data_IF_841101657032
#
_entry.id   IF_841101657032
#
_cell.length_a   1.000
_cell.length_b   1.000
_cell.length_c   1.000
_cell.angle_alpha   90.00
_cell.angle_beta   90.00
_cell.angle_gamma   90.00
#
_symmetry.space_group_name_H-M   'P 1'
#
loop_
_entity.id
_entity.type
_entity.pdbx_description
1 polymer ?
#
# COMPACT_ATOMS: atom_id res chain seq x y z
N UNK A 1 56.22 1.14 -12.96
CA UNK A 1 56.72 0.37 -14.07
C UNK A 1 56.13 -0.06 -14.92
N UNK A 2 56.05 0.25 -15.80
CA UNK A 2 55.83 -0.50 -17.07
C UNK A 2 55.32 -1.59 -17.44
N UNK A 3 53.59 -1.03 -18.15
CA UNK A 3 53.25 -1.10 -19.08
C UNK A 3 53.96 -2.51 -20.41
N UNK A 4 52.96 -2.94 -21.34
CA UNK A 4 52.75 -4.30 -21.60
C UNK A 4 53.27 -5.09 -22.96
N UNK A 5 52.37 -6.03 -23.08
CA UNK A 5 53.28 -6.99 -24.45
C UNK A 5 51.64 -7.08 -25.32
N UNK A 6 51.97 -6.69 -26.61
CA UNK A 6 51.11 -6.40 -27.56
C UNK A 6 51.57 -8.08 -28.68
N UNK A 7 50.92 -8.47 -29.27
CA UNK A 7 51.08 -8.88 -30.64
C UNK A 7 49.24 -9.09 -31.80
N UNK A 8 49.42 -8.75 -32.75
CA UNK A 8 48.83 -8.48 -33.37
C UNK A 8 49.14 -9.17 -34.62
N UNK A 9 47.81 -9.49 -35.51
CA UNK A 9 48.37 -10.09 -37.00
C UNK A 9 47.62 -11.39 -37.03
N UNK A 10 46.51 -11.98 -37.96
CA UNK A 10 47.05 -11.48 -39.08
C UNK A 10 45.46 -11.77 -39.94
N UNK A 11 45.51 -11.18 -41.26
CA UNK A 11 44.19 -10.97 -41.99
C UNK A 11 44.18 -12.13 -43.25
N UNK A 12 43.28 -13.05 -43.53
CA UNK A 12 42.67 -13.27 -44.97
C UNK A 12 41.68 -13.96 -45.31
N UNK A 13 40.86 -13.58 -46.06
CA UNK A 13 39.63 -14.23 -46.79
C UNK A 13 39.90 -16.20 -46.85
N UNK A 14 38.54 -16.22 -46.80
CA UNK A 14 37.61 -16.88 -47.97
C UNK A 14 35.93 -17.19 -47.97
N UNK A 15 35.47 -16.66 -48.31
CA UNK A 15 33.94 -16.81 -49.02
C UNK A 15 32.87 -17.64 -48.71
N UNK A 16 31.84 -16.77 -48.40
CA UNK A 16 30.28 -17.28 -48.83
C UNK A 16 29.34 -18.58 -47.85
N UNK A 17 28.16 -17.68 -48.06
CA UNK A 17 27.29 -17.25 -48.80
C UNK A 17 26.23 -16.17 -47.35
N UNK A 18 25.97 -15.01 -48.27
CA UNK A 18 24.53 -14.36 -47.92
C UNK A 18 23.11 -15.13 -47.96
N UNK A 19 23.18 -15.25 -47.15
CA UNK A 19 21.37 -15.79 -47.14
C UNK A 19 20.71 -14.30 -46.51
N UNK A 20 20.16 -13.79 -47.79
CA UNK A 20 18.91 -12.89 -47.99
C UNK A 20 17.62 -13.37 -47.73
N UNK A 21 16.91 -13.22 -46.59
CA UNK A 21 15.82 -13.73 -46.60
C UNK A 21 14.89 -13.21 -47.62
N UNK A 22 13.94 -13.74 -49.03
CA UNK A 22 13.16 -13.14 -49.45
C UNK A 22 11.97 -12.14 -49.21
N UNK A 23 11.92 -11.23 -49.71
CA UNK A 23 10.29 -10.89 -49.78
C UNK A 23 9.59 -11.05 -48.72
N UNK A 24 9.28 -10.44 -47.60
CA UNK A 24 8.46 -9.81 -46.61
C UNK A 24 7.71 -8.67 -47.16
N UNK A 25 6.45 -9.17 -47.80
CA UNK A 25 5.86 -7.95 -48.13
C UNK A 25 5.66 -7.06 -46.97
N UNK A 26 4.90 -6.14 -46.40
CA UNK A 26 4.73 -5.20 -45.64
C UNK A 26 3.39 -6.17 -44.93
N UNK A 27 3.18 -6.69 -44.03
CA UNK A 27 2.37 -6.81 -43.77
C UNK A 27 1.17 -6.29 -43.32
N UNK A 28 -0.11 -5.87 -43.08
CA UNK A 28 -0.72 -4.74 -43.20
C UNK A 28 -0.51 -4.21 -41.67
N UNK A 29 -0.44 -3.03 -40.73
CA UNK A 29 -0.79 -2.66 -39.65
C UNK A 29 -1.33 -3.16 -38.31
N UNK A 30 -2.68 -3.76 -39.50
CA UNK A 30 -3.91 -4.39 -38.74
C UNK A 30 -3.24 -5.75 -38.47
N UNK A 31 -2.50 -6.45 -38.78
CA UNK A 31 -2.23 -8.14 -38.53
C UNK A 31 -1.25 -7.75 -37.40
N UNK A 32 -0.28 -7.12 -36.89
CA UNK A 32 0.29 -6.67 -36.45
C UNK A 32 -0.24 -6.25 -35.25
N UNK A 33 -0.82 -5.42 -35.00
CA UNK A 33 -2.00 -4.90 -33.96
C UNK A 33 -2.86 -6.23 -33.20
N UNK A 34 -3.46 -6.95 -34.47
CA UNK A 34 -4.40 -8.17 -34.04
C UNK A 34 -3.80 -8.92 -33.06
N UNK A 35 -2.22 -9.60 -33.62
CA UNK A 35 -1.23 -10.75 -32.88
C UNK A 35 -0.70 -10.19 -31.34
N UNK A 36 -0.45 -8.87 -32.08
CA UNK A 36 -0.04 -8.37 -30.12
C UNK A 36 -1.71 -8.31 -29.22
N UNK A 37 -2.54 -8.09 -29.68
CA UNK A 37 -3.97 -8.20 -29.01
C UNK A 37 -4.27 -9.56 -28.52
N UNK A 38 -3.90 -10.78 -29.37
CA UNK A 38 -3.90 -12.04 -28.91
C UNK A 38 -2.90 -12.26 -27.60
N UNK A 39 -1.67 -11.73 -27.73
CA UNK A 39 -0.65 -11.85 -26.95
C UNK A 39 -1.12 -11.22 -25.47
N UNK A 40 -1.48 -9.99 -25.46
CA UNK A 40 -1.80 -9.66 -24.37
C UNK A 40 -3.07 -9.94 -23.83
N UNK A 41 -3.94 -10.74 -24.57
CA UNK A 41 -4.81 -11.85 -23.50
C UNK A 41 -4.36 -13.07 -23.51
N UNK A 42 -3.76 -13.38 -23.54
CA UNK A 42 -2.66 -14.60 -23.15
C UNK A 42 -1.98 -14.25 -21.97
N UNK A 43 -1.61 -13.11 -22.07
CA UNK A 43 -0.46 -12.57 -20.63
C UNK A 43 -1.91 -12.67 -19.53
N UNK A 44 -2.75 -11.86 -19.53
CA UNK A 44 -3.40 -11.19 -18.70
C UNK A 44 -4.38 -12.84 -18.49
N UNK A 45 -4.70 -13.84 -19.08
CA UNK A 45 -5.16 -15.10 -18.77
C UNK A 45 -3.85 -15.68 -17.68
N UNK A 46 -2.72 -16.11 -18.26
CA UNK A 46 -1.80 -16.14 -17.23
C UNK A 46 -1.69 -15.39 -16.03
N UNK A 47 -1.91 -14.18 -16.03
CA UNK A 47 -1.61 -13.26 -14.81
C UNK A 47 -2.89 -13.79 -13.91
N UNK A 48 -4.12 -13.59 -14.70
CA UNK A 48 -5.75 -14.17 -14.12
C UNK A 48 -5.21 -15.26 -13.14
N UNK A 49 -4.94 -16.45 -13.56
CA UNK A 49 -4.27 -18.04 -12.95
C UNK A 49 -2.78 -17.59 -12.12
N UNK A 50 -2.54 -16.79 -12.03
CA UNK A 50 -1.61 -16.92 -11.55
C UNK A 50 -2.00 -15.85 -9.79
N UNK A 51 -3.13 -14.70 -9.99
CA UNK A 51 -3.54 -14.57 -8.73
C UNK A 51 -4.90 -15.56 -8.31
N UNK A 52 -5.20 -16.21 -9.05
CA UNK A 52 -6.19 -17.33 -8.47
C UNK A 52 -5.35 -18.31 -8.15
N UNK A 53 -4.14 -18.88 -8.36
CA UNK A 53 -3.14 -19.46 -7.61
C UNK A 53 -2.99 -19.06 -6.39
N UNK A 54 -2.14 -17.62 -6.24
CA UNK A 54 -1.96 -16.87 -5.17
C UNK A 54 -2.94 -16.72 -3.99
N UNK A 55 -4.43 -16.36 -4.40
CA UNK A 55 -5.56 -16.55 -3.57
C UNK A 55 -5.72 -18.07 -3.17
N UNK A 56 -5.21 -18.85 -3.75
CA UNK A 56 -5.84 -20.53 -3.54
C UNK A 56 -4.52 -20.99 -2.39
N UNK A 57 -3.46 -19.89 -2.46
CA UNK A 57 -2.41 -20.45 -1.51
C UNK A 57 -2.86 -19.70 0.05
N UNK A 58 -3.35 -18.34 -0.44
CA UNK A 58 -3.71 -17.30 1.11
C UNK A 58 -4.88 -18.31 1.63
N UNK A 59 -5.48 -18.37 0.59
CA UNK A 59 -7.17 -19.47 1.62
C UNK A 59 -6.86 -21.07 2.07
N UNK A 60 -5.89 -21.21 1.59
CA UNK A 60 -4.96 -22.86 2.02
C UNK A 60 -4.34 -22.55 3.82
N UNK A 61 -3.58 -21.46 3.97
CA UNK A 61 -2.60 -20.70 4.72
C UNK A 61 -3.72 -20.74 5.79
N UNK A 62 -4.65 -19.74 5.32
CA UNK A 62 -6.07 -19.34 6.12
C UNK A 62 -6.77 -20.39 6.76
N UNK A 63 -7.12 -21.84 6.28
CA UNK A 63 -7.84 -22.67 6.53
C UNK A 63 -6.63 -23.60 7.02
N UNK A 64 -5.15 -24.06 7.26
CA UNK A 64 -4.17 -24.52 8.41
C UNK A 64 -4.35 -23.79 9.14
N UNK A 65 -4.64 -22.12 9.13
CA UNK A 65 -4.59 -21.60 11.07
C UNK A 65 -5.54 -21.92 11.54
N UNK A 66 -6.74 -21.68 10.67
CA UNK A 66 -7.99 -21.80 11.22
C UNK A 66 -8.19 -23.51 11.67
N UNK A 67 -7.74 -24.54 11.34
CA UNK A 67 -7.98 -26.24 11.46
C UNK A 67 -7.16 -26.03 12.82
N UNK A 68 -6.01 -25.02 12.88
CA UNK A 68 -4.88 -25.27 14.04
C UNK A 68 -5.41 -24.88 15.41
N UNK A 69 -6.42 -23.68 15.15
CA UNK A 69 -7.10 -23.34 16.23
C UNK A 69 -8.22 -23.86 16.67
N UNK A 70 -8.97 -24.52 15.41
CA UNK A 70 -10.54 -24.81 15.76
C UNK A 70 -9.80 -26.53 16.52
N UNK A 71 -8.90 -26.94 16.62
CA UNK A 71 -8.05 -28.50 16.96
C UNK A 71 -8.46 -28.25 18.67
N UNK A 72 -9.21 -28.95 19.75
CA UNK A 72 -9.48 -28.93 20.79
C UNK A 72 -7.86 -29.28 21.28
N UNK A 73 -7.70 -28.61 21.93
CA UNK A 73 -6.43 -28.88 22.76
C UNK A 73 -6.62 -30.08 23.66
N UNK A 74 -6.59 -31.29 23.08
CA UNK A 74 -6.87 -32.02 23.77
C UNK A 74 -5.87 -32.72 25.01
N UNK A 75 -5.79 -32.38 26.15
CA UNK A 75 -5.46 -32.81 27.90
C UNK A 75 -6.30 -34.05 27.99
N UNK A 76 -6.03 -35.08 27.07
CA UNK A 76 -5.90 -36.47 28.00
C UNK A 76 -4.59 -36.67 28.80
N UNK A 77 -4.48 -35.26 29.97
CA UNK A 77 -3.78 -36.38 30.96
C UNK A 77 -4.25 -36.98 31.70
N UNK A 78 -4.75 -38.47 32.10
CA UNK A 78 -5.73 -38.96 33.05
C UNK A 78 -4.53 -38.74 34.29
N UNK A 79 -4.41 -37.77 35.37
CA UNK A 79 -3.82 -37.71 37.00
C UNK A 79 -5.59 -37.39 37.59
N UNK A 80 -5.53 -38.94 37.66
CA UNK A 80 -6.60 -39.36 38.99
C UNK A 80 -5.80 -38.68 40.27
N UNK A 81 -6.77 -37.23 40.61
CA UNK A 81 -6.34 -37.29 41.88
C UNK A 81 -7.50 -36.48 42.55
N UNK A 82 -8.37 -37.37 43.29
CA UNK A 82 -9.43 -37.26 44.62
C UNK A 82 -8.54 -35.57 45.45
N UNK A 83 -9.66 -35.29 46.04
CA UNK A 83 -9.67 -34.20 47.20
C UNK A 83 -9.27 -32.70 46.46
N UNK A 84 -9.77 -31.94 46.73
CA UNK A 84 -9.66 -30.67 48.32
C UNK A 84 -10.54 -29.14 47.50
N UNK A 85 -11.75 -28.90 47.54
CA UNK A 85 -12.94 -27.97 48.04
C UNK A 85 -12.20 -26.92 48.50
N UNK A 86 -11.44 -26.10 47.93
CA UNK A 86 -11.69 -24.68 48.31
C UNK A 86 -10.62 -23.66 47.40
N UNK A 87 -10.95 -22.99 46.19
CA UNK A 87 -10.71 -21.86 45.68
C UNK A 87 -11.46 -21.38 44.87
N UNK A 88 -13.35 -21.19 45.73
CA UNK A 88 -13.56 -20.33 44.25
C UNK A 88 -13.48 -18.76 45.31
N UNK A 89 -12.87 -18.03 44.18
CA UNK A 89 -12.66 -16.84 44.11
C UNK A 89 -11.78 -16.23 43.25
N UNK A 90 -11.61 -15.41 42.15
CA UNK A 90 -11.62 -14.69 41.60
C UNK A 90 -11.21 -15.14 39.72
N UNK A 91 -11.26 -14.97 39.06
CA UNK A 91 -11.29 -13.85 37.58
C UNK A 91 -12.02 -14.31 36.69
N UNK A 92 -13.99 -13.85 37.16
CA UNK A 92 -14.34 -13.63 36.06
C UNK A 92 -14.44 -11.98 34.83
N UNK A 93 -13.49 -11.87 34.51
CA UNK A 93 -13.46 -10.43 33.67
C UNK A 93 -13.26 -10.88 31.87
N UNK A 94 -14.39 -10.48 31.33
CA UNK A 94 -14.44 -10.04 29.66
C UNK A 94 -13.93 -11.08 28.71
N UNK A 95 -15.44 -11.33 28.16
CA UNK A 95 -15.39 -11.82 26.96
C UNK A 95 -15.52 -10.66 25.77
N UNK A 96 -15.23 -10.32 24.87
CA UNK A 96 -16.10 -9.79 23.82
C UNK A 96 -16.64 -10.11 22.89
N UNK A 97 -17.90 -9.82 22.27
CA UNK A 97 -19.24 -10.16 21.84
C UNK A 97 -18.76 -9.43 20.59
N UNK A 98 -18.88 -10.02 19.57
CA UNK A 98 -19.03 -9.68 18.07
C UNK A 98 -20.31 -8.75 17.93
N UNK A 99 -20.15 -7.98 17.07
CA UNK A 99 -21.68 -7.05 16.73
C UNK A 99 -21.30 -6.35 15.24
N UNK A 100 -22.28 -6.69 14.38
CA UNK A 100 -22.36 -6.27 12.97
C UNK A 100 -23.52 -5.45 13.21
N UNK A 101 -23.47 -4.32 12.32
CA UNK A 101 -24.11 -3.10 12.04
C UNK A 101 -25.31 -3.01 11.65
N UNK A 102 -26.77 -2.58 11.88
CA UNK A 102 -27.77 -1.85 11.45
C UNK A 102 -28.56 -0.25 11.59
N UNK A 103 -28.66 -0.02 10.46
CA UNK A 103 -28.77 1.05 9.87
C UNK A 103 -30.34 1.93 10.57
N UNK A 104 -30.48 3.53 9.70
CA UNK A 104 -31.65 4.29 10.18
C UNK A 104 -31.47 5.54 11.05
N UNK A 105 -30.72 6.70 10.34
CA UNK A 105 -31.57 7.83 9.37
C UNK A 105 -33.41 8.36 10.09
N UNK A 106 -32.66 9.63 9.85
CA UNK A 106 -33.47 11.27 10.11
C UNK A 106 -34.04 11.54 11.71
N UNK A 107 -33.21 12.85 11.77
CA UNK A 107 -33.66 14.21 11.46
C UNK A 107 -33.63 15.53 11.32
N UNK A 108 -33.75 16.39 10.97
CA UNK A 108 -33.28 17.94 10.85
C UNK A 108 -33.73 18.54 12.31
N UNK A 109 -32.91 19.46 12.04
CA UNK A 109 -33.42 21.02 12.47
C UNK A 109 -32.17 21.84 12.57
N UNK A 110 -32.86 23.66 12.37
CA UNK A 110 -32.12 24.59 12.14
C UNK A 110 -32.59 25.68 13.09
N UNK A 111 -31.07 26.39 13.21
CA UNK A 111 -31.50 27.97 13.95
C UNK A 111 -30.06 28.37 13.53
N UNK A 112 -29.73 29.56 13.05
CA UNK A 112 -29.88 30.78 12.48
C UNK A 112 -29.51 31.67 13.83
N UNK A 113 -28.31 32.49 13.30
CA UNK A 113 -27.56 33.99 13.44
C UNK A 113 -27.45 34.64 15.25
N UNK A 114 -26.20 35.01 15.34
CA UNK A 114 -25.69 36.52 15.03
C UNK A 114 -24.60 36.55 16.13
N UNK A 115 -23.29 36.76 15.47
CA UNK A 115 -23.37 38.26 15.28
C UNK A 115 -22.76 39.10 16.70
N UNK A 116 -21.54 39.81 17.08
CA UNK A 116 -20.96 40.70 17.45
C UNK A 116 -20.11 40.81 16.93
N UNK A 117 -19.90 42.03 16.36
CA UNK A 117 -18.69 43.33 15.72
C UNK A 117 -18.53 44.27 16.89
N UNK A 118 -17.07 44.61 16.89
CA UNK A 118 -16.41 45.98 16.64
C UNK A 118 -15.15 46.00 15.86
N UNK A 119 -14.78 47.27 15.41
CA UNK A 119 -14.07 47.90 15.14
C UNK A 119 -12.79 48.08 15.46
N UNK A 120 -12.06 48.77 14.44
CA UNK A 120 -11.70 50.50 13.63
C UNK A 120 -10.67 50.11 13.18
N UNK A 121 -10.36 50.37 11.87
CA UNK A 121 -10.48 51.52 10.77
C UNK A 121 -8.42 52.72 10.85
N UNK A 122 -7.92 52.65 9.86
CA UNK A 122 -7.82 53.91 8.94
C UNK A 122 -6.66 53.50 7.77
N UNK A 123 -7.20 54.49 6.82
CA UNK A 123 -6.27 55.33 5.68
C UNK A 123 -4.71 54.08 5.48
N UNK A 124 -4.53 54.91 4.15
CA UNK A 124 -3.76 55.56 2.88
C UNK A 124 -3.24 54.92 2.17
N UNK A 125 -3.52 55.51 0.77
CA UNK A 125 -3.14 55.77 -0.70
C UNK A 125 -1.74 56.19 -0.81
N UNK A 126 -1.05 55.66 -1.61
CA UNK A 126 -0.45 56.67 -3.09
C UNK A 126 -0.17 55.20 -3.98
N UNK A 127 -0.60 55.63 -5.25
CA UNK A 127 -0.08 55.47 -6.67
C UNK A 127 1.27 55.83 -6.83
N UNK A 128 2.18 55.29 -7.84
CA UNK A 128 3.16 55.61 -8.91
C UNK A 128 3.56 54.79 -9.62
N UNK A 129 3.23 54.29 -10.88
CA UNK A 129 3.48 54.46 -12.29
C UNK A 129 4.28 53.79 -12.93
N UNK A 130 4.12 52.25 -13.18
CA UNK A 130 4.12 52.14 -14.95
C UNK A 130 5.74 51.66 -15.42
N UNK A 131 6.09 50.82 -16.44
CA UNK A 131 6.80 50.44 -17.55
C UNK A 131 6.53 49.36 -18.24
N UNK A 132 6.73 49.85 -19.59
CA UNK A 132 6.15 48.87 -20.36
C UNK A 132 7.26 48.18 -20.88
N UNK A 133 6.45 46.49 -21.47
CA UNK A 133 7.01 46.09 -22.55
C UNK A 133 6.93 44.58 -23.24
N UNK A 134 5.51 44.23 -24.01
CA UNK A 134 5.41 42.84 -24.36
C UNK A 134 4.99 43.13 -25.84
N UNK A 135 6.13 42.14 -26.94
CA UNK A 135 5.95 42.11 -28.24
C UNK A 135 5.61 40.34 -28.19
N UNK A 136 4.46 39.45 -29.06
CA UNK A 136 4.55 40.03 -30.48
C UNK A 136 2.81 39.09 -30.43
N UNK A 137 2.04 39.62 -31.38
CA UNK A 137 0.97 39.19 -31.72
C UNK A 137 0.73 37.68 -32.78
N UNK A 138 -0.31 36.80 -32.73
CA UNK A 138 -1.01 37.35 -34.01
C UNK A 138 -2.62 37.38 -33.81
N UNK A 139 -2.87 37.94 -35.03
CA UNK A 139 -3.97 37.97 -35.75
C UNK A 139 -6.06 37.42 -34.86
N UNK A 140 -6.86 38.09 -35.47
CA UNK A 140 -8.13 38.08 -35.41
C UNK A 140 -8.92 38.40 -34.46
N UNK A 141 -9.71 39.68 -34.16
CA UNK A 141 -10.63 40.49 -33.55
C UNK A 141 -10.69 41.66 -34.45
N UNK A 142 -11.58 42.05 -35.74
CA UNK A 142 -12.74 42.49 -35.81
C UNK A 142 -12.55 43.95 -35.34
N UNK A 143 -12.22 45.23 -36.33
CA UNK A 143 -12.19 46.54 -36.15
C UNK A 143 -13.85 46.41 -36.15
N UNK A 144 -14.42 46.76 -35.00
CA UNK A 144 -15.62 47.40 -34.80
C UNK A 144 -15.41 48.77 -35.19
N UNK A 145 -15.92 49.11 -36.34
CA UNK A 145 -15.83 50.63 -37.59
C UNK A 145 -17.01 50.99 -36.36
N UNK A 146 -16.34 52.66 -35.86
CA UNK A 146 -17.15 53.58 -35.09
C UNK A 146 -18.14 53.68 -36.35
N UNK A 147 -19.40 53.23 -36.17
CA UNK A 147 -20.63 54.26 -36.60
C UNK A 147 -20.52 55.20 -37.90
N UNK A 148 -20.26 54.23 -38.78
CA UNK A 148 -20.32 54.83 -40.38
C UNK A 148 -21.71 54.82 -40.79
N UNK A 149 -22.58 55.81 -40.33
CA UNK A 149 -24.00 56.28 -40.58
C UNK A 149 -23.82 56.34 -42.50
N UNK A 150 -24.53 55.39 -43.42
CA UNK A 150 -24.36 55.41 -44.26
C UNK A 150 -25.55 56.65 -44.94
N UNK A 151 -26.48 56.99 -44.12
CA UNK A 151 -27.77 57.83 -44.52
C UNK A 151 -26.52 59.15 -44.25
N UNK A 152 -25.86 59.37 -43.31
CA UNK A 152 -25.04 60.51 -43.30
C UNK A 152 -23.76 60.70 -44.28
N UNK A 153 -23.77 59.95 -45.04
CA UNK A 153 -22.53 59.71 -46.54
C UNK A 153 -23.39 59.93 -47.93
N UNK A 154 -25.25 59.56 -47.45
CA UNK A 154 -26.20 59.59 -49.25
C UNK A 154 -26.46 60.73 -48.98
N UNK A 155 -26.97 61.28 -47.86
CA UNK A 155 -26.93 62.99 -47.94
C UNK A 155 -26.14 63.88 -47.89
N UNK A 156 -24.79 63.72 -47.86
CA UNK A 156 -23.48 64.22 -48.41
C UNK A 156 -23.03 64.18 -50.11
N UNK A 157 -23.74 62.85 -50.53
CA UNK A 157 -23.70 62.57 -51.83
C UNK A 157 -25.05 63.15 -52.06
N UNK A 158 -26.03 63.33 -52.07
CA UNK A 158 -27.34 63.83 -52.98
C UNK A 158 -27.12 65.56 -52.86
N UNK A 159 -26.74 65.96 -51.52
CA UNK A 159 -26.74 67.58 -51.22
C UNK A 159 -25.15 68.03 -52.48
N UNK A 160 -24.26 67.06 -52.47
CA UNK A 160 -23.57 67.45 -53.84
C UNK A 160 -23.70 67.70 -55.28
N UNK A 161 -24.82 66.42 -55.23
CA UNK A 161 -25.56 66.35 -56.74
C UNK A 161 -26.13 67.72 -57.52
N UNK A 162 -27.00 68.11 -56.28
CA UNK A 162 -27.71 69.25 -56.21
C UNK A 162 -27.02 70.43 -56.04
N UNK A 163 -25.74 70.83 -55.89
CA UNK A 163 -25.20 72.32 -55.73
C UNK A 163 -24.15 72.00 -56.88
N UNK A 164 -23.34 71.19 -57.30
CA UNK A 164 -23.35 71.19 -58.50
C UNK A 164 -24.08 70.74 -60.04
N UNK A 165 -24.81 71.60 -60.59
CA UNK A 165 -26.03 71.86 -61.60
C UNK A 165 -25.17 71.14 -62.41
N UNK A 166 -25.88 70.68 -63.27
CA UNK A 166 -25.54 70.09 -64.35
C UNK A 166 -25.31 71.15 -65.24
N UNK A 167 -23.10 71.16 -65.92
CA UNK A 167 -23.50 72.17 -66.71
C UNK A 167 -23.86 71.81 -67.81
N UNK A 168 -25.30 72.02 -68.37
CA UNK A 168 -25.14 72.00 -69.88
C UNK A 168 -24.38 72.96 -70.10
N UNK A 169 -23.24 71.96 -70.43
CA UNK A 169 -22.88 72.30 -71.74
C UNK A 169 -23.46 71.83 -72.73
N UNK A 170 -24.32 72.46 -73.41
CA UNK A 170 -25.08 73.24 -74.85
C UNK A 170 -23.09 73.38 -75.22
N UNK A 171 -22.43 72.69 -75.17
CA UNK A 171 -21.62 72.80 -76.19
C UNK A 171 -22.32 72.12 -77.41
N UNK A 172 -23.62 73.04 -77.89
CA UNK A 172 -23.59 72.54 -79.54
C UNK A 172 -22.36 72.84 -80.44
N UNK A 173 -21.75 72.19 -80.46
CA UNK A 173 -21.20 71.64 -81.52
C UNK A 173 -21.29 71.97 -82.69
N UNK A 174 -21.13 73.39 -82.63
CA UNK A 174 -20.81 74.43 -83.65
C UNK A 174 -20.01 73.87 -84.67
N UNK A 175 -20.84 73.09 -85.37
CA UNK A 175 -20.07 72.47 -87.12
C UNK A 175 -19.25 73.89 -87.62
N UNK A 176 -18.06 73.81 -87.95
CA UNK A 176 -17.24 74.61 -88.64
C UNK A 176 -17.85 75.02 -89.90
N UNK A 177 -18.57 76.21 -90.23
CA UNK A 177 -19.68 76.43 -91.12
C UNK A 177 -18.14 76.73 -91.87
N UNK A 178 -17.77 75.84 -92.37
CA UNK A 178 -17.32 75.29 -94.15
C UNK A 178 -18.65 74.93 -95.45
N UNK A 179 -20.21 75.42 -94.43
CA UNK A 179 -20.91 75.29 -95.82
C UNK A 179 -21.49 76.33 -96.85
N UNK A 180 -20.29 77.41 -96.94
CA UNK A 180 -20.40 78.49 -97.88
C UNK A 180 -19.53 78.56 -99.02
N UNK A 181 -18.82 77.27 -99.15
CA UNK A 181 -18.00 77.33 -100.29
C UNK A 181 -17.88 75.93 -100.43
N UNK A 182 -18.35 74.84 -100.65
CA UNK A 182 -18.99 73.33 -100.71
C UNK A 182 -20.28 73.20 -101.54
N UNK A 183 -19.78 72.64 -102.86
CA UNK A 183 -20.98 72.28 -103.48
C UNK A 183 -21.68 71.37 -102.88
N UNK A 184 -23.26 71.16 -102.95
CA UNK A 184 -24.02 70.68 -102.54
C UNK A 184 -23.38 69.46 -102.28
N UNK A 185 -23.22 69.01 -103.51
CA UNK A 185 -22.43 67.13 -103.37
C UNK A 185 -21.09 66.88 -102.68
N UNK A 186 -20.70 67.86 -102.55
CA UNK A 186 -18.86 67.78 -101.50
C UNK A 186 -19.67 68.12 -100.24
N UNK A 187 -20.65 68.15 -99.68
CA UNK A 187 -21.19 68.62 -98.32
C UNK A 187 -22.04 67.21 -98.19
N UNK A 188 -22.43 66.32 -99.23
CA UNK A 188 -23.39 65.07 -98.64
C UNK A 188 -22.29 64.03 -98.21
N UNK A 189 -20.95 63.53 -99.40
CA UNK A 189 -19.90 63.35 -99.19
C UNK A 189 -19.32 63.33 -97.41
N UNK A 190 -18.98 65.17 -97.51
CA UNK A 190 -18.62 64.95 -95.95
C UNK A 190 -19.47 64.42 -94.58
N UNK A 191 -20.93 64.55 -94.84
CA UNK A 191 -21.91 64.09 -93.76
C UNK A 191 -21.62 62.41 -93.91
N UNK A 192 -21.71 61.86 -95.05
CA UNK A 192 -21.58 60.58 -94.96
C UNK A 192 -20.19 60.02 -94.75
N UNK A 193 -19.18 60.44 -94.77
CA UNK A 193 -17.72 60.39 -94.16
C UNK A 193 -18.06 60.56 -92.35
N UNK A 194 -18.61 61.92 -91.93
CA UNK A 194 -18.87 61.93 -90.34
C UNK A 194 -19.74 60.44 -89.89
N UNK A 195 -20.88 60.38 -90.49
CA UNK A 195 -21.76 59.00 -90.39
C UNK A 195 -21.00 57.70 -90.46
N UNK A 196 -20.06 57.33 -91.41
CA UNK A 196 -19.12 56.30 -91.18
C UNK A 196 -18.39 56.27 -90.02
N UNK A 197 -17.67 57.51 -89.67
CA UNK A 197 -16.61 57.97 -88.74
C UNK A 197 -17.25 57.45 -87.19
N UNK A 198 -18.57 58.07 -87.06
CA UNK A 198 -19.45 58.06 -86.02
C UNK A 198 -19.84 56.83 -85.45
N UNK A 199 -20.11 55.91 -87.23
CA UNK A 199 -21.05 54.28 -86.75
C UNK A 199 -19.94 53.21 -86.69
N UNK A 200 -18.66 53.52 -87.28
CA UNK A 200 -17.49 52.99 -86.60
C UNK A 200 -16.83 52.73 -85.18
N UNK A 201 -17.17 54.32 -84.41
CA UNK A 201 -16.94 54.87 -83.38
C UNK A 201 -17.75 53.93 -82.28
N UNK A 202 -19.29 53.70 -82.92
CA UNK A 202 -20.01 53.11 -81.99
C UNK A 202 -20.06 51.91 -81.92
N UNK A 203 -19.65 51.23 -83.15
CA UNK A 203 -19.14 49.81 -83.19
C UNK A 203 -18.25 49.61 -82.53
N UNK A 204 -16.96 50.17 -82.29
CA UNK A 204 -15.43 50.29 -81.52
C UNK A 204 -15.96 50.24 -80.37
N UNK A 205 -17.01 51.09 -79.82
CA UNK A 205 -17.41 51.08 -78.35
C UNK A 205 -18.50 50.10 -77.91
N UNK A 206 -19.38 49.56 -78.83
CA UNK A 206 -19.89 48.42 -78.72
C UNK A 206 -19.03 47.19 -78.57
N UNK A 207 -18.19 46.99 -79.24
CA UNK A 207 -17.19 45.65 -79.20
C UNK A 207 -16.64 46.12 -77.67
N UNK A 208 -16.32 47.46 -77.20
CA UNK A 208 -15.23 47.56 -76.23
C UNK A 208 -16.22 47.11 -74.71
N UNK A 209 -17.52 47.67 -74.79
CA UNK A 209 -18.20 47.25 -74.38
C UNK A 209 -18.83 45.93 -73.79
N UNK A 210 -19.02 44.85 -75.05
CA UNK A 210 -19.09 43.79 -75.40
C UNK A 210 -18.12 42.68 -74.52
N UNK A 211 -17.09 43.35 -74.67
CA UNK A 211 -15.60 42.89 -74.23
C UNK A 211 -15.71 43.23 -72.37
N UNK A 212 -15.86 43.73 -72.37
CA UNK A 212 -15.97 44.63 -70.85
C UNK A 212 -16.54 44.00 -69.92
N UNK A 213 -18.24 43.36 -70.39
CA UNK A 213 -19.00 42.75 -69.94
C UNK A 213 -18.64 41.36 -70.05
N UNK A 214 -17.83 40.45 -70.92
CA UNK A 214 -17.12 39.55 -71.38
C UNK A 214 -16.38 39.25 -69.77
N UNK A 215 -15.63 40.31 -69.66
CA UNK A 215 -14.31 40.19 -68.62
C UNK A 215 -15.51 40.34 -67.21
N UNK A 216 -16.18 40.84 -66.96
CA UNK A 216 -17.11 41.20 -65.64
C UNK A 216 -17.86 40.38 -64.99
N UNK A 217 -18.38 39.28 -66.33
CA UNK A 217 -19.01 38.08 -66.00
C UNK A 217 -17.74 36.65 -65.78
N UNK A 218 -16.73 36.90 -66.41
CA UNK A 218 -15.04 36.26 -65.98
C UNK A 218 -14.88 36.35 -64.58
N UNK A 219 -14.62 37.59 -64.09
CA UNK A 219 -14.25 37.93 -62.65
C UNK A 219 -15.42 37.77 -61.69
N UNK A 220 -17.29 38.06 -62.36
CA UNK A 220 -17.97 37.40 -61.28
C UNK A 220 -18.02 35.89 -60.97
N UNK A 221 -17.76 35.17 -61.81
CA UNK A 221 -17.17 33.41 -61.65
C UNK A 221 -16.24 32.86 -60.85
N UNK A 222 -15.45 34.07 -61.35
CA UNK A 222 -14.10 33.75 -60.19
C UNK A 222 -14.42 34.29 -59.13
N UNK A 223 -15.10 35.32 -58.92
CA UNK A 223 -15.32 36.31 -56.86
C UNK A 223 -15.90 34.66 -56.53
N UNK A 224 -17.12 34.02 -57.38
CA UNK A 224 -17.89 32.82 -57.04
C UNK A 224 -17.28 31.68 -56.40
N UNK A 225 -16.15 31.47 -57.36
CA UNK A 225 -15.18 30.29 -56.85
C UNK A 225 -14.55 30.46 -55.75
N UNK A 226 -14.32 31.60 -55.71
CA UNK A 226 -13.28 31.73 -54.60
C UNK A 226 -14.11 31.89 -53.19
N UNK A 227 -15.21 32.38 -53.10
CA UNK A 227 -16.17 32.76 -51.88
C UNK A 227 -16.68 31.33 -51.23
N UNK A 228 -16.57 30.22 -52.83
CA UNK A 228 -17.05 28.90 -52.18
C UNK A 228 -16.20 28.19 -51.86
N UNK A 229 -15.09 28.40 -52.33
CA UNK A 229 -13.40 27.54 -51.55
C UNK A 229 -13.21 28.48 -50.22
N UNK A 230 -13.54 29.46 -50.17
CA UNK A 230 -13.44 29.93 -48.62
C UNK A 230 -14.11 29.67 -47.79
N UNK A 231 -15.48 29.39 -48.29
CA UNK A 231 -16.57 28.94 -47.37
C UNK A 231 -16.24 27.27 -46.79
N UNK A 232 -15.92 26.80 -48.03
CA UNK A 232 -15.17 25.41 -47.87
C UNK A 232 -13.88 25.07 -46.58
N UNK A 233 -13.13 26.09 -46.95
CA UNK A 233 -11.89 25.98 -46.19
C UNK A 233 -12.56 26.34 -44.72
N UNK A 234 -13.06 26.97 -44.37
CA UNK A 234 -13.73 27.65 -43.53
C UNK A 234 -14.46 26.45 -42.97
N UNK A 235 -14.81 25.70 -43.30
CA UNK A 235 -15.69 24.48 -42.66
C UNK A 235 -14.07 23.49 -42.22
N UNK A 236 -13.73 23.24 -43.24
CA UNK A 236 -12.03 22.46 -42.80
C UNK A 236 -11.64 22.80 -41.82
N UNK A 237 -11.40 24.34 -41.59
CA UNK A 237 -10.47 24.70 -40.09
C UNK A 237 -11.23 24.79 -38.88
N UNK A 238 -12.78 24.80 -39.24
CA UNK A 238 -13.61 24.71 -38.23
C UNK A 238 -13.76 23.48 -37.96
N UNK A 239 -13.69 22.16 -38.45
CA UNK A 239 -13.62 20.77 -37.88
C UNK A 239 -12.15 20.53 -37.39
N UNK A 240 -11.36 20.65 -37.98
CA UNK A 240 -9.81 20.74 -37.17
C UNK A 240 -9.47 21.21 -36.34
N UNK A 241 -9.98 22.23 -35.90
CA UNK A 241 -9.52 23.16 -34.33
C UNK A 241 -10.83 22.48 -34.10
N UNK A 242 -12.06 22.24 -34.17
CA UNK A 242 -12.73 20.63 -32.74
C UNK A 242 -12.48 19.17 -32.62
N UNK A 243 -11.37 18.62 -33.16
CA UNK A 243 -10.52 17.26 -33.25
C UNK A 243 -9.28 17.88 -32.58
N UNK A 244 -8.58 19.05 -33.05
CA UNK A 244 -7.57 19.52 -32.19
C UNK A 244 -7.82 19.43 -30.70
N UNK A 245 -8.94 20.04 -29.91
CA UNK A 245 -9.63 20.34 -28.81
C UNK A 245 -10.18 18.90 -28.13
N UNK A 246 -10.78 18.50 -29.09
CA UNK A 246 -11.01 16.91 -28.34
C UNK A 246 -9.55 15.93 -27.99
N UNK A 247 -8.51 16.34 -28.97
CA UNK A 247 -7.31 15.12 -28.76
C UNK A 247 -6.30 16.03 -27.73
N UNK A 248 -6.46 17.33 -27.53
CA UNK A 248 -5.99 17.61 -26.70
C UNK A 248 -6.66 17.64 -24.91
N UNK A 249 -7.44 17.79 -25.14
CA UNK A 249 -8.42 16.82 -23.77
C UNK A 249 -8.26 15.82 -23.32
N UNK A 250 -8.29 14.76 -24.04
CA UNK A 250 -8.02 13.24 -24.16
C UNK A 250 -6.28 13.17 -23.48
N UNK A 251 -5.49 13.91 -23.91
CA UNK A 251 -4.35 13.75 -23.61
C UNK A 251 -3.84 14.62 -22.66
N UNK A 252 -4.82 15.57 -22.20
CA UNK A 252 -4.74 16.36 -20.43
C UNK A 252 -5.42 15.33 -19.93
N UNK A 253 -6.22 14.38 -20.00
CA UNK A 253 -7.00 13.47 -19.14
C UNK A 253 -6.27 11.63 -18.90
N UNK A 254 -5.45 11.87 -19.69
CA UNK A 254 -4.68 10.85 -19.93
C UNK A 254 -3.43 11.18 -18.77
N UNK A 255 -3.01 12.29 -18.83
CA UNK A 255 -1.97 12.97 -18.66
C UNK A 255 -2.20 13.00 -16.90
N UNK A 256 -3.59 13.18 -16.59
CA UNK A 256 -4.19 13.24 -15.15
C UNK A 256 -4.45 11.88 -14.54
N UNK A 257 -4.64 10.82 -15.15
CA UNK A 257 -4.55 9.54 -14.78
C UNK A 257 -3.11 8.92 -14.49
N UNK A 258 -2.09 9.26 -15.54
CA UNK A 258 -0.98 9.25 -15.35
C UNK A 258 -0.15 9.61 -14.01
N UNK A 259 -0.06 11.08 -13.46
CA UNK A 259 0.02 11.24 -12.16
C UNK A 259 -0.04 10.95 -11.03
N UNK A 260 -1.57 10.68 -11.42
CA UNK A 260 -2.45 10.00 -10.31
C UNK A 260 -2.30 8.30 -9.80
N UNK A 261 -1.53 7.73 -10.78
CA UNK A 261 -0.58 6.88 -10.95
C UNK A 261 0.13 6.46 -10.06
N UNK A 262 1.13 7.37 -10.75
CA UNK A 262 2.51 8.12 -10.21
C UNK A 262 2.17 7.86 -8.80
N UNK A 263 1.48 9.08 -8.23
CA UNK A 263 1.63 9.29 -6.72
C UNK A 263 1.24 7.95 -5.75
N UNK A 264 -0.23 7.02 -6.41
CA UNK A 264 -0.23 5.98 -5.87
C UNK A 264 1.04 4.89 -6.05
N UNK A 265 1.63 4.98 -6.80
CA UNK A 265 2.96 4.10 -6.88
C UNK A 265 3.70 4.66 -6.04
N UNK A 266 4.09 6.16 -5.56
CA UNK A 266 5.22 6.67 -4.64
C UNK A 266 4.30 6.34 -3.67
N UNK A 267 2.81 6.44 -3.00
CA UNK A 267 2.53 6.17 -1.53
C UNK A 267 2.61 4.89 -1.07
N UNK A 268 2.38 3.81 -2.33
CA UNK A 268 2.63 2.29 -1.89
C UNK A 268 4.21 1.70 -1.86
N UNK A 269 4.83 2.50 -2.36
CA UNK A 269 6.30 2.93 -1.80
C UNK A 269 7.01 2.65 -0.55
N UNK A 270 6.31 4.13 -0.38
CA UNK A 270 6.62 4.38 1.33
C UNK A 270 6.05 3.60 2.02
N UNK A 271 4.87 3.09 1.87
CA UNK A 271 4.05 2.05 2.90
C UNK A 271 4.97 0.64 2.99
N UNK A 272 5.50 0.17 1.57
CA UNK A 272 6.49 -1.01 1.58
C UNK A 272 7.52 -0.73 2.55
N UNK A 273 7.99 -0.08 2.63
CA UNK A 273 9.11 0.39 2.81
C UNK A 273 9.36 0.75 4.30
N UNK A 274 7.94 0.86 4.98
CA UNK A 274 7.24 1.67 6.00
C UNK A 274 7.38 -0.01 7.27
N UNK A 275 6.74 -1.16 6.50
CA UNK A 275 6.20 -1.94 6.69
C UNK A 275 7.91 -3.24 6.87
N UNK A 276 8.55 -2.91 5.82
CA UNK A 276 10.05 -3.32 5.92
C UNK A 276 11.09 -2.72 6.91
N UNK A 277 10.51 -1.95 7.75
CA UNK A 277 11.12 -1.13 8.70
C UNK A 277 10.65 -1.88 9.90
N UNK A 278 9.40 -2.07 10.39
CA UNK A 278 8.47 -2.40 11.44
C UNK A 278 8.61 -3.95 11.24
N UNK A 279 9.12 -4.46 10.40
CA UNK A 279 9.11 -6.23 10.25
C UNK A 279 10.62 -6.60 10.49
N UNK A 280 11.71 -5.56 10.26
CA UNK A 280 13.13 -5.79 10.96
C UNK A 280 13.03 -5.70 12.50
N UNK A 281 12.39 -4.37 13.04
CA UNK A 281 11.92 -4.16 14.53
C UNK A 281 11.23 -5.66 15.17
N UNK A 282 10.28 -5.70 14.59
CA UNK A 282 9.60 -6.78 15.32
C UNK A 282 10.72 -8.09 15.04
N UNK A 283 11.12 -8.57 13.91
CA UNK A 283 12.10 -9.84 14.19
C UNK A 283 13.09 -9.42 14.98
N UNK A 284 13.57 -8.38 15.42
CA UNK A 284 14.61 -7.99 16.20
C UNK A 284 13.94 -8.29 17.54
N UNK A 285 13.20 -7.91 17.86
CA UNK A 285 12.52 -8.11 19.04
C UNK A 285 12.09 -9.39 19.53
N UNK A 286 11.62 -10.03 18.54
CA UNK A 286 11.10 -11.68 18.53
C UNK A 286 12.48 -12.47 18.68
N UNK A 287 13.65 -12.53 18.25
CA UNK A 287 14.77 -13.14 18.62
C UNK A 287 15.49 -12.79 20.37
N UNK A 288 15.24 -11.44 20.23
CA UNK A 288 15.60 -10.57 21.54
C UNK A 288 14.75 -11.61 23.07
N UNK A 289 13.46 -11.49 22.59
CA UNK A 289 11.92 -12.45 23.51
C UNK A 289 12.45 -13.74 23.67
N UNK A 290 13.35 -14.75 22.69
CA UNK A 290 13.17 -15.64 21.92
C UNK A 290 14.16 -16.42 23.29
N UNK A 291 15.72 -15.42 23.53
CA UNK A 291 16.06 -15.61 23.76
C UNK A 291 16.39 -15.67 25.58
N UNK A 292 15.53 -14.25 25.65
CA UNK A 292 15.18 -14.52 27.18
C UNK A 292 13.82 -15.51 28.08
N UNK A 293 13.16 -16.63 26.92
CA UNK A 293 12.44 -17.31 26.82
C UNK A 293 13.53 -18.42 26.78
N UNK A 294 14.41 -18.68 26.13
CA UNK A 294 15.41 -19.69 26.56
C UNK A 294 16.16 -19.63 27.50
N UNK A 295 16.78 -18.35 28.12
CA UNK A 295 16.96 -18.64 29.59
C UNK A 295 16.60 -18.80 30.57
N UNK A 296 14.63 -18.34 30.29
CA UNK A 296 14.00 -19.36 31.45
C UNK A 296 13.70 -20.44 31.74
N UNK A 297 13.70 -20.82 30.16
CA UNK A 297 13.41 -22.57 30.43
C UNK A 297 14.16 -22.81 31.34
N UNK A 298 15.95 -22.64 30.79
CA UNK A 298 16.91 -23.22 30.67
C UNK A 298 17.42 -23.14 33.00
N UNK A 299 16.73 -21.75 33.35
CA UNK A 299 16.54 -21.74 34.30
C UNK A 299 15.08 -22.60 35.41
N UNK A 300 14.49 -22.99 34.53
CA UNK A 300 13.25 -23.58 35.24
C UNK A 300 13.80 -25.44 35.20
N UNK A 301 14.05 -25.90 33.83
CA UNK A 301 15.10 -27.00 34.04
C UNK A 301 16.19 -27.22 35.15
N UNK A 302 17.00 -26.17 34.85
CA UNK A 302 17.82 -26.06 36.35
C UNK A 302 17.46 -26.35 38.10
N UNK A 303 16.56 -25.75 38.43
CA UNK A 303 15.40 -25.53 39.20
C UNK A 303 14.80 -26.95 39.47
N UNK A 304 13.90 -27.71 39.15
CA UNK A 304 14.03 -28.90 38.64
C UNK A 304 14.80 -29.83 38.66
N UNK A 305 15.88 -30.09 38.02
CA UNK A 305 17.09 -30.54 38.40
C UNK A 305 17.68 -30.74 39.96
N UNK A 306 17.52 -29.41 40.55
CA UNK A 306 17.88 -28.92 42.11
C UNK A 306 17.02 -29.64 43.11
N UNK A 307 15.37 -29.81 42.61
CA UNK A 307 14.61 -30.14 43.53
C UNK A 307 14.59 -31.05 43.28
N UNK A 308 14.65 -32.47 42.44
CA UNK A 308 14.94 -33.52 42.22
C UNK A 308 15.93 -34.30 43.20
N UNK A 309 17.06 -33.84 42.87
CA UNK A 309 18.38 -33.96 43.39
C UNK A 309 18.09 -33.81 45.36
N UNK A 310 17.22 -32.60 45.98
CA UNK A 310 16.49 -32.69 46.97
C UNK A 310 16.07 -33.57 47.49
N UNK A 311 15.14 -33.80 46.58
CA UNK A 311 14.11 -34.63 47.23
C UNK A 311 14.74 -36.22 47.27
N UNK A 312 15.80 -36.48 46.41
CA UNK A 312 16.62 -38.03 46.44
C UNK A 312 17.40 -38.11 47.54
N UNK A 313 18.12 -36.89 47.86
CA UNK A 313 19.34 -36.63 49.11
C UNK A 313 18.27 -36.74 50.39
N UNK A 314 17.43 -35.66 50.28
CA UNK A 314 15.93 -36.18 51.51
C UNK A 314 15.52 -37.80 51.98
N UNK A 315 15.31 -38.63 50.47
CA UNK A 315 14.91 -39.89 50.82
C UNK A 315 16.06 -40.39 51.43
N UNK A 316 16.83 -40.79 50.66
CA UNK A 316 18.30 -41.34 51.45
C UNK A 316 18.74 -41.64 52.50
N UNK A 317 18.73 -39.88 53.19
CA UNK A 317 19.03 -39.87 54.42
C UNK A 317 18.17 -40.25 55.40
N UNK A 318 16.37 -39.99 55.06
CA UNK A 318 15.47 -40.52 56.02
C UNK A 318 15.35 -42.13 55.77
N UNK A 319 15.79 -43.12 54.84
CA UNK A 319 15.53 -44.26 55.43
C UNK A 319 17.34 -44.66 55.53
N UNK A 320 18.42 -43.70 55.32
CA UNK A 320 19.49 -44.11 56.27
C UNK A 320 19.57 -44.46 58.01
N UNK A 321 18.81 -43.21 57.97
CA UNK A 321 17.93 -42.77 59.73
C UNK A 321 17.17 -43.83 60.23
N UNK A 322 16.60 -44.52 59.66
CA UNK A 322 15.29 -45.34 59.79
C UNK A 322 16.30 -46.49 59.78
N UNK A 323 17.18 -46.90 59.24
CA UNK A 323 18.20 -48.05 59.25
C UNK A 323 18.97 -47.98 60.70
N UNK A 324 19.08 -46.54 60.66
CA UNK A 324 20.20 -46.57 62.10
C UNK A 324 19.27 -46.49 63.51
N UNK A 325 18.31 -46.15 63.03
CA UNK A 325 16.82 -46.30 64.12
C UNK A 325 16.51 -47.57 64.51
N UNK A 326 16.39 -48.49 63.63
CA UNK A 326 16.07 -49.96 63.56
C UNK A 326 17.01 -50.31 64.28
N UNK A 327 18.51 -50.23 64.05
CA UNK A 327 19.38 -51.04 64.77
C UNK A 327 19.66 -50.77 65.92
N UNK A 328 19.38 -49.19 66.60
CA UNK A 328 19.63 -48.65 67.64
C UNK A 328 18.03 -49.51 68.65
N UNK A 329 17.52 -49.82 68.15
CA UNK A 329 16.00 -50.41 68.97
C UNK A 329 16.38 -51.90 68.82
N UNK A 330 16.74 -52.38 67.89
CA UNK A 330 17.34 -53.70 68.03
C UNK A 330 18.74 -54.13 69.12
N UNK A 331 19.40 -53.39 69.17
CA UNK A 331 20.74 -53.00 70.29
C UNK A 331 19.76 -53.22 71.19
N UNK A 332 18.91 -52.04 71.30
CA UNK A 332 18.66 -51.56 72.94
C UNK A 332 17.36 -52.41 73.19
N UNK A 333 16.97 -53.02 72.42
CA UNK A 333 16.19 -54.64 73.26
C UNK A 333 16.77 -55.83 73.66
N UNK A 334 17.88 -55.87 72.85
CA UNK A 334 18.85 -56.82 73.35
C UNK A 334 19.67 -56.39 74.95
N UNK A 335 20.17 -55.11 75.29
CA UNK A 335 20.60 -55.29 76.21
C UNK A 335 19.38 -55.09 77.11
N UNK A 336 17.87 -54.93 77.08
CA UNK A 336 17.35 -54.59 78.22
C UNK A 336 17.02 -56.18 78.49
N UNK A 337 17.12 -56.89 77.36
CA UNK A 337 17.03 -58.73 77.54
C UNK A 337 17.88 -59.29 78.65
N UNK A 338 19.30 -58.80 78.12
CA UNK A 338 20.31 -59.39 79.23
C UNK A 338 20.73 -58.42 80.76
N UNK A 339 19.92 -57.33 80.60
CA UNK A 339 19.68 -56.77 81.80
C UNK A 339 18.93 -57.32 82.81
N UNK A 340 17.68 -57.64 82.17
CA UNK A 340 16.63 -58.80 82.68
C UNK A 340 17.34 -59.85 83.05
N UNK A 341 18.05 -61.32 82.61
CA UNK A 341 18.88 -62.05 82.85
C UNK A 341 19.59 -61.42 84.15
N UNK A 342 20.26 -60.79 83.76
CA UNK A 342 21.23 -60.59 84.79
C UNK A 342 20.78 -60.32 86.13
N UNK A 343 19.69 -59.33 86.30
CA UNK A 343 18.87 -58.98 86.92
C UNK A 343 17.86 -60.19 88.06
N UNK A 344 18.13 -61.33 87.38
CA UNK A 344 16.90 -62.73 87.43
C UNK A 344 18.70 -63.73 87.78
N UNK A 345 19.27 -63.70 87.72
CA UNK A 345 20.57 -64.47 88.28
C UNK A 345 20.85 -63.58 89.74
N UNK A 346 20.96 -62.24 89.36
CA UNK A 346 20.65 -61.72 91.20
C UNK A 346 20.09 -62.27 92.18
N UNK A 347 19.35 -62.22 91.33
CA UNK A 347 17.82 -62.51 92.21
C UNK A 347 17.84 -64.24 92.74
N UNK A 348 18.05 -64.96 91.95
CA UNK A 348 18.67 -66.24 92.09
C UNK A 348 19.78 -66.79 93.60
N UNK A 349 20.62 -65.79 93.20
CA UNK A 349 21.97 -65.89 94.03
C UNK A 349 21.22 -65.13 95.44
N UNK A 350 20.55 -63.85 95.78
CA UNK A 350 20.62 -64.06 96.53
C UNK A 350 19.35 -64.78 97.35
N UNK A 351 18.28 -65.02 96.85
CA UNK A 351 17.60 -66.41 97.40
C UNK A 351 18.55 -67.94 97.64
N UNK A 352 19.55 -68.22 97.22
CA UNK A 352 20.45 -69.13 97.32
C UNK A 352 21.31 -69.27 98.63
N UNK A 353 21.62 -67.56 99.14
CA UNK A 353 22.78 -66.51 100.14
C UNK A 353 21.60 -66.79 101.57
N UNK A 354 20.06 -66.81 100.89
CA UNK A 354 19.54 -66.73 102.66
C UNK A 354 19.30 -68.16 102.74
N UNK A 355 18.72 -69.69 101.61
CA UNK A 355 18.78 -70.63 102.21
C UNK A 355 20.08 -71.47 102.40
N UNK A 356 21.25 -70.91 102.13
CA UNK A 356 22.75 -71.56 102.65
C UNK A 356 23.00 -70.90 104.05
N UNK A 357 22.31 -69.59 104.24
CA UNK A 357 22.41 -69.02 105.81
C UNK A 357 21.82 -70.26 106.35
N UNK A 358 20.53 -70.23 106.47
CA UNK A 358 19.52 -71.48 107.15
C UNK A 358 20.25 -72.31 107.41
N UNK A 359 20.86 -72.73 106.31
CA UNK A 359 21.46 -74.49 106.45
C UNK A 359 22.55 -74.51 107.17
N UNK A 360 23.31 -72.99 107.43
CA UNK A 360 24.67 -73.13 108.09
C UNK A 360 24.25 -72.81 109.45
N UNK A 361 22.90 -72.40 109.94
CA UNK A 361 22.29 -71.93 111.10
C UNK A 361 22.20 -73.94 111.60
N UNK A 362 21.17 -74.56 110.94
CA UNK A 362 20.83 -75.74 111.09
C UNK A 362 22.11 -76.20 111.17
N UNK A 363 23.17 -76.54 110.13
CA UNK A 363 24.10 -77.29 111.11
C UNK A 363 24.82 -77.49 112.13
N UNK A 364 25.29 -75.73 112.41
CA UNK A 364 25.88 -75.14 113.58
C UNK A 364 24.69 -75.75 114.98
N UNK A 365 23.59 -75.62 114.48
CA UNK A 365 22.62 -76.04 115.85
C UNK A 365 23.05 -77.70 116.43
N UNK A 366 23.18 -78.01 114.95
CA UNK A 366 23.19 -80.07 115.37
C UNK A 366 24.39 -80.24 115.42
N UNK A 367 25.46 -79.19 115.08
CA UNK A 367 26.58 -79.44 115.88
C UNK A 367 26.91 -79.19 117.77
N UNK A 368 26.34 -78.15 117.63
CA UNK A 368 26.05 -77.85 119.03
C UNK A 368 25.67 -78.93 119.99
N UNK A 369 24.25 -79.64 119.52
CA UNK A 369 23.54 -80.36 120.24
C UNK A 369 23.94 -81.87 120.20
N UNK A 370 24.67 -81.92 118.88
CA UNK A 370 26.30 -83.20 118.82
C UNK A 370 27.01 -83.43 120.25
N UNK A 371 27.46 -81.86 120.32
CA UNK A 371 28.77 -81.24 121.32
C UNK A 371 28.27 -81.92 122.47
N UNK A 372 26.74 -81.47 123.64
CA UNK A 372 26.34 -81.30 124.24
C UNK A 372 25.89 -83.19 124.30
N UNK A 373 25.67 -83.90 123.29
CA UNK A 373 24.99 -85.44 123.50
C UNK A 373 26.51 -86.02 123.77
N UNK A 374 27.86 -85.69 123.16
CA UNK A 374 28.73 -86.76 123.63
C UNK A 374 28.85 -86.47 124.59
N UNK A 375 29.09 -85.09 125.38
CA UNK A 375 29.57 -84.61 126.86
C UNK A 375 28.45 -84.62 127.75
N UNK A 376 27.50 -85.53 127.72
CA UNK A 376 26.51 -86.28 128.60
C UNK A 376 26.13 -87.32 128.38
N UNK A 377 26.68 -88.08 127.32
CA UNK A 377 27.48 -89.41 127.09
C UNK A 377 28.54 -89.83 128.13
N UNK A 378 29.41 -88.84 127.76
CA UNK A 378 30.80 -88.90 128.70
C UNK A 378 30.26 -89.10 130.55
N UNK A 379 29.46 -88.05 130.59
CA UNK A 379 28.88 -88.22 131.96
C UNK A 379 28.38 -89.10 132.14
N UNK A 380 27.63 -90.03 131.70
CA UNK A 380 27.11 -90.91 131.92
C UNK A 380 28.37 -92.43 131.96
N UNK A 381 28.81 -92.77 131.12
CA UNK A 381 30.20 -93.32 131.10
C UNK A 381 31.20 -93.23 132.12
N UNK A 382 31.36 -92.47 133.01
CA UNK A 382 32.02 -91.83 134.23
C UNK A 382 31.82 -92.26 135.46
N UNK A 383 30.22 -93.31 135.94
CA UNK A 383 29.52 -93.81 136.37
C UNK A 383 29.76 -95.49 136.06
N UNK A 384 30.43 -95.87 135.24
CA UNK A 384 30.77 -97.24 135.18
C UNK A 384 32.48 -97.77 135.32
N UNK A 385 32.77 -97.78 136.34
CA UNK A 385 34.06 -98.49 137.17
C UNK A 385 33.64 -99.56 137.75
#
# INVERSE_FOLDING_TARGET
>A
VKKPLSARLDMSHCSKPVNRPSSAQPRKPQEDLLAKEEEYKRLNAELEAKTAELVRQAEEVMREQNVMLSRPISSNLDIDTEDEEETFRNLNLLTPTIKQPSAKALTKDRSTSKVTTESRTLSGNRIKKASKTARTCPADEVAVLEDFSLAKTISKLEGKLEEDGIPENEEDDIMPSVGSEMTAEAQIRFLKAKLRVMQEEINRLAHECNKKDDENTNLSTKVKELEEDRSRSQRTTNIQQTQIEKQRRLAEESNRRCEGLQQQVAALQKEIEGLKRTQKQTLTNHSATEVRLNRALEEAERSKMELNKIKQISKDSANQEQKKMELLKAENKKLEKQRAELMAGFKKQLKLIDILKRQKMHIEAAKLLSFTEEEFMKALDWGKS
#
